data_IF_160795889719
#
_entry.id   IF_160795889719
#
_cell.length_a   1.000
_cell.length_b   1.000
_cell.length_c   1.000
_cell.angle_alpha   90.00
_cell.angle_beta   90.00
_cell.angle_gamma   90.00
#
_symmetry.space_group_name_H-M   'P 1'
#
loop_
_entity.id
_entity.type
_entity.pdbx_description
1 polymer ?
#
# COMPACT_ATOMS: atom_id res chain seq x y z
N UNK A 1 74.91 23.70 -16.60
CA UNK A 1 75.64 22.06 -16.46
C UNK A 1 74.72 21.76 -14.90
N UNK A 2 73.65 21.32 -14.67
CA UNK A 2 73.31 19.78 -14.88
C UNK A 2 72.80 19.39 -13.24
N UNK A 3 72.09 18.87 -13.41
CA UNK A 3 70.24 18.25 -13.72
C UNK A 3 69.60 18.28 -12.29
N UNK A 4 68.63 18.33 -12.88
CA UNK A 4 67.17 18.85 -11.99
C UNK A 4 66.65 17.45 -11.29
N UNK A 5 66.53 17.26 -10.13
CA UNK A 5 65.89 16.40 -9.12
C UNK A 5 64.54 15.84 -10.05
N UNK A 6 64.98 14.83 -10.16
CA UNK A 6 63.58 14.48 -10.58
C UNK A 6 62.65 13.77 -9.19
N UNK A 7 62.41 14.16 -8.78
CA UNK A 7 60.64 13.55 -7.46
C UNK A 7 59.35 13.64 -8.37
N UNK A 8 59.72 12.12 -8.59
CA UNK A 8 58.28 11.61 -9.44
C UNK A 8 57.36 11.38 -8.13
N UNK A 9 56.25 12.49 -7.89
CA UNK A 9 55.31 12.37 -6.68
C UNK A 9 54.66 11.57 -7.52
N UNK A 10 54.23 10.24 -7.22
CA UNK A 10 52.92 9.58 -7.86
C UNK A 10 52.08 9.45 -6.23
N UNK A 11 51.30 10.42 -7.30
CA UNK A 11 50.04 10.98 -6.42
C UNK A 11 48.92 9.24 -6.68
N UNK A 12 49.13 8.28 -5.83
CA UNK A 12 48.23 7.37 -5.43
C UNK A 12 46.63 7.94 -5.37
N UNK A 13 45.98 8.30 -5.89
CA UNK A 13 44.58 8.75 -5.69
C UNK A 13 44.20 7.12 -4.98
N UNK A 14 44.09 7.21 -3.61
CA UNK A 14 43.45 6.28 -3.20
C UNK A 14 42.11 7.14 -3.06
N UNK A 15 41.22 6.13 -4.24
CA UNK A 15 39.86 6.47 -4.64
C UNK A 15 39.24 5.40 -3.58
N UNK A 16 38.41 5.47 -2.06
CA UNK A 16 38.52 4.19 -1.06
C UNK A 16 37.17 3.69 -1.76
N UNK A 17 37.87 2.09 -1.85
CA UNK A 17 36.40 1.73 -2.91
C UNK A 17 34.91 1.52 -2.19
N UNK A 18 34.62 2.66 -1.88
CA UNK A 18 32.93 2.39 -1.09
C UNK A 18 32.15 1.76 -1.48
N UNK A 19 32.41 0.80 -2.09
CA UNK A 19 31.70 -0.30 -2.85
C UNK A 19 30.94 -1.54 -1.91
N UNK A 20 31.63 -1.45 -0.52
CA UNK A 20 31.40 -2.90 0.31
C UNK A 20 29.98 -1.67 1.31
N UNK A 21 29.16 -2.17 0.87
CA UNK A 21 27.98 -2.31 1.66
C UNK A 21 27.08 -1.30 2.17
N UNK A 22 26.28 0.06 1.40
CA UNK A 22 24.66 0.41 1.44
C UNK A 22 24.28 -0.67 1.77
N UNK A 23 23.38 -1.44 2.88
CA UNK A 23 22.59 -2.16 3.18
C UNK A 23 21.32 -1.17 2.42
N UNK A 24 21.06 -1.80 1.48
CA UNK A 24 20.26 -0.91 1.10
C UNK A 24 18.83 -1.71 1.28
N UNK A 25 17.65 -0.43 1.44
CA UNK A 25 16.64 -0.68 2.08
C UNK A 25 16.02 -1.68 1.97
N UNK A 26 16.14 -2.01 0.65
CA UNK A 26 15.13 -3.80 0.54
C UNK A 26 16.28 -4.87 1.81
N UNK A 27 17.52 -5.05 1.51
CA UNK A 27 18.05 -5.26 2.84
C UNK A 27 17.54 -5.20 4.21
N UNK A 28 17.37 -4.43 4.37
CA UNK A 28 16.74 -3.98 5.72
C UNK A 28 15.80 -4.72 6.15
N UNK A 29 14.53 -4.71 4.91
CA UNK A 29 13.10 -4.85 5.22
C UNK A 29 12.97 -6.24 4.86
N UNK A 30 13.67 -6.51 4.26
CA UNK A 30 13.37 -8.26 3.99
C UNK A 30 13.75 -9.27 4.86
N UNK A 31 14.94 -8.94 6.22
CA UNK A 31 15.10 -9.69 7.35
C UNK A 31 13.65 -9.50 8.01
N UNK A 32 13.24 -8.11 8.38
CA UNK A 32 12.19 -7.92 8.90
C UNK A 32 10.59 -8.75 8.39
N UNK A 33 10.54 -8.87 6.84
CA UNK A 33 9.51 -9.43 6.39
C UNK A 33 9.67 -10.89 6.78
N UNK A 34 11.25 -11.61 7.12
CA UNK A 34 11.33 -12.78 7.50
C UNK A 34 10.74 -13.05 9.19
N UNK A 35 10.96 -12.00 9.57
CA UNK A 35 10.33 -12.81 11.21
C UNK A 35 8.52 -11.88 11.33
N UNK A 36 8.19 -11.53 10.46
CA UNK A 36 6.94 -11.19 10.24
C UNK A 36 6.21 -12.39 10.09
N UNK A 37 6.67 -12.87 8.64
CA UNK A 37 6.47 -14.21 7.83
C UNK A 37 6.41 -15.46 8.89
N UNK A 38 7.62 -15.79 9.82
CA UNK A 38 7.71 -16.48 10.96
C UNK A 38 6.86 -15.67 12.20
N UNK A 39 5.69 -14.82 12.41
CA UNK A 39 5.12 -14.61 13.46
C UNK A 39 5.96 -13.75 14.69
N UNK A 40 7.26 -13.78 14.48
CA UNK A 40 8.61 -13.19 15.51
C UNK A 40 8.12 -11.29 15.79
N UNK A 41 6.68 -11.35 15.81
CA UNK A 41 6.46 -9.70 15.43
C UNK A 41 7.17 -8.98 16.48
N UNK A 42 7.77 -9.22 17.50
CA UNK A 42 8.71 -8.31 18.93
C UNK A 42 10.04 -8.32 17.75
N UNK A 43 10.65 -9.60 17.30
CA UNK A 43 12.17 -9.17 16.51
C UNK A 43 11.75 -8.17 14.94
N UNK A 44 10.70 -7.86 14.24
CA UNK A 44 10.14 -7.31 13.18
C UNK A 44 10.08 -6.07 13.97
N UNK A 45 9.38 -5.18 14.84
CA UNK A 45 9.25 -4.47 15.86
C UNK A 45 10.99 -3.83 15.65
N UNK A 46 11.13 -4.66 16.95
CA UNK A 46 12.91 -4.14 17.38
C UNK A 46 13.57 -3.70 15.83
N UNK A 47 13.57 -4.37 14.81
CA UNK A 47 14.35 -4.07 13.97
C UNK A 47 14.15 -3.07 13.26
N UNK A 48 12.83 -2.49 13.03
CA UNK A 48 11.89 -1.65 12.16
C UNK A 48 11.77 0.06 12.66
N UNK A 49 11.50 -0.25 14.23
CA UNK A 49 11.03 1.21 15.29
C UNK A 49 12.09 1.71 15.11
N UNK A 50 13.70 1.63 15.25
CA UNK A 50 14.52 2.80 15.12
C UNK A 50 14.83 3.50 13.78
N UNK A 51 14.75 2.69 12.58
CA UNK A 51 14.58 3.18 11.40
C UNK A 51 13.42 4.01 10.93
N UNK A 52 12.29 3.52 11.79
CA UNK A 52 11.04 4.37 11.33
C UNK A 52 11.05 5.46 12.26
N UNK A 53 11.46 5.63 13.36
CA UNK A 53 12.26 6.88 14.37
C UNK A 53 13.16 7.91 13.96
N UNK A 54 14.25 7.20 12.98
CA UNK A 54 15.19 8.20 12.11
C UNK A 54 14.36 9.38 11.50
N UNK A 55 15.19 10.65 11.52
CA UNK A 55 14.35 11.78 10.67
C UNK A 55 15.56 11.54 9.36
N UNK A 56 14.55 11.52 7.87
CA UNK A 56 15.53 11.67 7.18
C UNK A 56 14.37 10.96 5.33
N UNK A 57 15.60 10.73 5.05
CA UNK A 57 15.35 10.40 3.50
C UNK A 57 14.58 9.58 3.25
N UNK A 58 14.07 8.55 4.29
CA UNK A 58 13.71 7.60 4.11
C UNK A 58 12.86 7.23 5.39
N UNK A 59 12.82 7.81 6.26
CA UNK A 59 11.69 8.01 7.51
C UNK A 59 10.30 8.13 6.81
N UNK A 60 9.45 8.12 5.37
CA UNK A 60 8.21 7.96 5.57
C UNK A 60 8.53 6.12 5.08
N UNK A 61 9.38 5.44 4.33
CA UNK A 61 8.97 4.27 4.07
C UNK A 61 8.99 3.27 5.47
N UNK A 62 9.81 3.78 5.97
CA UNK A 62 10.12 3.01 7.53
C UNK A 62 9.17 3.30 8.20
N UNK A 63 8.46 4.11 8.27
CA UNK A 63 7.25 4.41 9.28
C UNK A 63 6.06 3.52 8.63
N UNK A 64 5.78 3.04 7.57
CA UNK A 64 4.90 2.72 6.51
C UNK A 64 5.44 1.16 6.87
N UNK A 65 6.37 0.49 6.97
CA UNK A 65 6.82 -0.61 7.14
C UNK A 65 6.26 -1.22 8.42
N UNK A 66 6.67 -0.54 9.59
CA UNK A 66 6.70 -0.51 10.76
C UNK A 66 4.91 -0.03 11.15
N UNK A 67 4.23 0.84 10.77
CA UNK A 67 3.02 0.99 10.93
C UNK A 67 2.10 -0.49 10.66
N UNK A 68 2.50 -1.09 9.22
CA UNK A 68 1.76 -2.24 9.10
C UNK A 68 2.26 -3.47 9.93
N UNK A 69 3.73 -3.88 10.26
CA UNK A 69 3.73 -4.11 11.50
C UNK A 69 3.36 -4.76 12.75
N UNK A 70 2.83 -3.71 13.25
CA UNK A 70 1.88 -2.94 14.21
C UNK A 70 0.73 -3.91 13.92
N UNK A 71 -0.38 -3.04 13.18
CA UNK A 71 -1.13 -3.63 12.81
C UNK A 71 -1.72 -4.61 12.38
N UNK A 72 -0.37 -5.78 11.98
CA UNK A 72 -0.39 -7.46 11.42
C UNK A 72 -0.37 -8.07 13.58
N UNK A 73 0.83 -7.49 13.79
CA UNK A 73 0.53 -8.04 15.25
C UNK A 73 -0.51 -7.65 16.29
N UNK A 74 -1.71 -6.99 15.68
CA UNK A 74 -2.93 -6.56 16.46
C UNK A 74 -2.74 -5.36 17.24
N UNK A 75 -1.66 -4.19 17.83
CA UNK A 75 -1.22 -2.99 17.98
C UNK A 75 -1.51 -2.01 17.30
N UNK A 76 -2.91 -2.08 17.06
CA UNK A 76 -3.89 -1.62 16.38
C UNK A 76 -3.91 0.15 16.97
N UNK A 77 -3.72 0.36 18.10
CA UNK A 77 -3.86 1.99 18.55
C UNK A 77 -2.15 2.26 18.67
N UNK A 78 -1.09 1.89 18.48
CA UNK A 78 0.36 2.57 18.08
C UNK A 78 0.44 2.30 16.62
N UNK A 79 -0.21 1.29 15.80
CA UNK A 79 -0.09 1.44 14.26
C UNK A 79 -0.77 2.96 13.86
N UNK A 80 -1.98 3.20 14.34
CA UNK A 80 -2.46 4.11 14.20
C UNK A 80 -1.20 5.75 14.69
N UNK A 81 -0.53 5.56 15.97
CA UNK A 81 -0.17 6.97 15.72
C UNK A 81 1.33 6.73 14.45
N UNK A 82 2.04 6.02 14.21
CA UNK A 82 2.61 5.84 13.39
C UNK A 82 2.16 5.99 11.80
N UNK A 83 1.05 5.85 11.35
CA UNK A 83 0.76 6.04 10.51
C UNK A 83 0.17 7.30 10.12
N UNK A 84 -0.56 8.03 11.79
CA UNK A 84 -0.44 9.76 11.49
C UNK A 84 0.58 10.63 11.25
N UNK A 85 1.85 9.76 11.60
CA UNK A 85 2.99 10.40 11.51
C UNK A 85 3.62 10.37 9.58
N UNK A 86 3.34 8.68 9.30
CA UNK A 86 3.51 8.61 7.84
C UNK A 86 3.07 9.40 7.38
N UNK A 87 1.66 10.08 7.41
CA UNK A 87 0.10 10.88 6.94
C UNK A 87 1.40 12.43 7.02
N UNK A 88 1.47 12.78 8.13
CA UNK A 88 2.29 14.06 8.14
C UNK A 88 3.41 14.44 7.19
N UNK A 89 4.27 13.27 7.48
CA UNK A 89 5.24 13.48 6.77
C UNK A 89 4.98 12.73 4.67
N UNK A 90 3.95 12.39 3.98
CA UNK A 90 3.63 12.47 3.04
C UNK A 90 3.09 13.66 2.63
N UNK A 91 2.74 14.71 3.26
CA UNK A 91 2.13 15.68 3.21
C UNK A 91 2.74 17.18 2.92
N UNK A 92 3.67 16.61 4.19
CA UNK A 92 5.27 18.18 3.95
C UNK A 92 5.85 17.91 3.20
N UNK A 93 6.16 16.16 2.77
CA UNK A 93 7.40 16.41 1.62
C UNK A 93 7.10 16.55 0.10
N UNK A 94 5.44 16.64 -0.29
CA UNK A 94 4.25 16.75 -1.24
C UNK A 94 4.76 18.61 -1.35
N UNK A 95 4.90 19.31 -0.51
CA UNK A 95 4.68 20.63 -0.41
C UNK A 95 6.01 21.24 -0.55
N UNK A 96 6.98 20.87 0.36
CA UNK A 96 8.47 21.45 0.26
C UNK A 96 9.15 20.85 -1.22
N UNK A 97 8.29 20.32 -1.58
CA UNK A 97 9.37 19.73 -3.06
C UNK A 97 9.98 20.57 -4.13
N UNK A 98 9.30 21.43 -4.38
CA UNK A 98 9.19 22.56 -4.91
C UNK A 98 10.21 23.35 -4.86
N UNK A 99 10.78 23.89 -3.39
CA UNK A 99 11.70 25.03 -3.29
C UNK A 99 13.18 24.33 -2.73
N UNK A 100 13.68 22.95 -3.27
CA UNK A 100 14.71 22.32 -3.21
C UNK A 100 15.44 21.39 -4.50
N UNK A 101 14.65 22.69 -5.62
CA UNK A 101 14.82 22.01 -7.19
C UNK A 101 16.37 22.77 -7.15
N UNK A 102 16.91 23.48 -6.63
CA UNK A 102 18.42 24.12 -7.03
C UNK A 102 19.21 22.46 -6.48
N UNK A 103 19.63 21.81 -7.47
CA UNK A 103 20.41 20.49 -6.72
C UNK A 103 19.75 19.60 -6.89
N UNK A 104 19.21 19.18 -6.87
CA UNK A 104 17.91 17.81 -6.76
C UNK A 104 18.29 16.89 -8.02
N UNK A 105 18.88 17.41 -8.98
CA UNK A 105 19.25 16.83 -10.36
C UNK A 105 20.46 16.06 -10.32
N UNK A 106 21.59 16.62 -9.25
CA UNK A 106 22.58 16.22 -9.12
C UNK A 106 22.97 14.88 -8.34
N UNK A 107 21.52 14.81 -7.75
CA UNK A 107 21.52 13.78 -6.39
C UNK A 107 20.57 12.13 -7.20
N UNK A 108 21.31 11.19 -6.91
CA UNK A 108 20.77 10.23 -7.69
C UNK A 108 19.43 9.96 -7.21
N UNK A 109 18.40 9.00 -7.88
CA UNK A 109 17.00 8.88 -7.69
C UNK A 109 16.99 8.53 -5.97
N UNK A 110 18.29 7.47 -5.78
CA UNK A 110 17.73 6.72 -4.02
C UNK A 110 18.17 7.82 -2.91
N UNK A 111 18.84 9.08 -3.25
CA UNK A 111 19.63 9.54 -2.42
C UNK A 111 18.62 10.58 -2.15
N UNK A 112 17.23 10.89 -3.18
CA UNK A 112 16.68 11.92 -3.10
C UNK A 112 15.61 11.52 -2.17
N UNK A 113 14.98 12.47 -1.33
CA UNK A 113 13.74 11.86 -0.28
C UNK A 113 12.61 11.21 -0.89
N UNK A 114 12.33 9.63 -0.52
CA UNK A 114 11.09 8.98 -0.19
C UNK A 114 9.83 9.38 -0.44
N UNK A 115 8.71 9.86 -1.40
CA UNK A 115 7.39 10.76 -1.32
C UNK A 115 6.13 9.62 -1.28
N UNK A 116 6.58 8.25 -1.62
CA UNK A 116 5.43 7.02 -1.66
C UNK A 116 4.95 7.56 -3.00
N UNK A 117 4.59 6.54 -3.45
CA UNK A 117 3.36 6.37 -4.81
C UNK A 117 2.08 6.92 -4.52
N UNK A 118 0.88 7.55 -5.89
CA UNK A 118 0.34 7.86 -5.66
C UNK A 118 -1.21 7.02 -4.85
N UNK A 119 -0.88 5.78 -5.03
CA UNK A 119 -1.79 4.94 -4.13
C UNK A 119 -1.35 4.78 -2.52
N UNK A 120 -0.21 4.56 -2.47
CA UNK A 120 0.62 4.05 -1.05
C UNK A 120 -0.34 5.21 -0.28
N UNK A 121 0.10 6.53 -0.79
CA UNK A 121 -0.68 8.07 -0.24
C UNK A 121 -1.94 7.64 0.34
N UNK A 122 -2.69 7.24 -0.27
CA UNK A 122 -4.22 6.93 0.04
C UNK A 122 -4.16 5.88 0.58
N UNK A 123 -3.70 4.49 0.86
CA UNK A 123 -3.47 3.74 1.04
C UNK A 123 -3.34 3.71 2.71
N UNK A 124 -2.34 4.76 3.45
CA UNK A 124 -2.49 5.48 5.13
C UNK A 124 -3.86 5.59 5.63
N UNK A 125 -4.82 5.82 4.75
CA UNK A 125 -6.16 6.24 5.80
C UNK A 125 -6.64 4.91 5.32
N UNK A 126 -6.52 4.25 4.46
CA UNK A 126 -7.57 2.81 4.44
C UNK A 126 -6.86 2.04 5.62
N UNK A 127 -5.35 1.65 5.86
CA UNK A 127 -4.70 1.03 6.83
C UNK A 127 -5.25 1.82 8.35
N UNK A 128 -5.50 3.00 8.84
CA UNK A 128 -6.05 3.90 9.85
C UNK A 128 -7.60 3.58 9.63
N UNK A 129 -8.23 3.60 8.65
CA UNK A 129 -9.91 3.22 8.97
C UNK A 129 -9.65 1.82 9.25
N UNK A 130 -8.98 1.02 8.79
CA UNK A 130 -9.22 -0.37 9.30
C UNK A 130 -8.82 -0.63 10.72
N UNK A 131 -7.99 -0.03 11.13
CA UNK A 131 -7.82 -0.03 12.55
C UNK A 131 -8.56 0.56 13.75
N UNK A 132 -9.21 1.58 13.22
CA UNK A 132 -10.14 2.24 14.01
C UNK A 132 -11.47 1.04 13.90
N UNK A 133 -11.39 1.01 12.57
CA UNK A 133 -12.52 -0.45 12.77
C UNK A 133 -12.41 -1.84 13.63
N UNK A 134 -11.05 -2.25 13.61
CA UNK A 134 -10.78 -3.39 14.71
C UNK A 134 -10.82 -2.91 16.01
N UNK A 135 -10.71 -1.43 16.37
CA UNK A 135 -10.26 -0.93 17.43
C UNK A 135 -12.12 -0.50 18.04
N UNK A 136 -13.26 -0.99 16.86
CA UNK A 136 -14.41 -0.66 17.49
C UNK A 136 -15.22 0.85 17.24
N UNK A 137 -13.72 1.44 16.99
CA UNK A 137 -13.95 3.27 16.47
C UNK A 137 -14.65 3.70 15.54
N UNK A 138 -16.04 3.43 15.13
CA UNK A 138 -16.83 3.73 14.10
C UNK A 138 -16.57 5.31 13.24
N UNK A 139 -16.88 5.61 14.26
CA UNK A 139 -16.14 7.50 14.16
C UNK A 139 -14.91 7.81 13.58
N UNK A 140 -14.14 7.49 14.56
CA UNK A 140 -12.76 7.45 13.60
C UNK A 140 -12.39 6.68 12.40
N UNK A 141 -13.02 6.25 11.93
CA UNK A 141 -13.12 5.00 10.72
C UNK A 141 -13.95 5.90 9.93
N UNK A 142 -14.93 6.71 9.69
CA UNK A 142 -15.37 8.02 9.24
C UNK A 142 -14.73 9.11 8.61
N UNK A 143 -13.68 9.55 9.82
CA UNK A 143 -12.97 10.43 9.37
C UNK A 143 -11.96 10.35 8.50
N UNK A 144 -11.33 9.10 8.44
CA UNK A 144 -10.50 8.50 7.59
C UNK A 144 -11.30 8.05 5.96
N UNK A 145 -12.54 7.99 5.98
CA UNK A 145 -13.11 7.84 5.14
C UNK A 145 -13.21 8.99 4.25
N UNK A 146 -13.23 10.15 4.92
CA UNK A 146 -13.76 11.83 4.48
C UNK A 146 -12.17 11.56 3.67
N UNK A 147 -11.01 11.65 4.35
CA UNK A 147 -9.59 12.03 4.14
C UNK A 147 -9.61 11.42 2.51
N UNK A 148 -9.77 9.96 2.60
CA UNK A 148 -9.61 9.40 1.42
C UNK A 148 -10.48 9.97 0.37
N UNK A 149 -12.00 10.38 0.23
CA UNK A 149 -12.46 11.27 -0.48
C UNK A 149 -11.74 12.57 -0.70
N UNK A 150 -11.22 13.12 -0.08
CA UNK A 150 -10.49 14.80 -0.10
C UNK A 150 -9.27 13.83 -1.33
N UNK A 151 -8.65 13.35 -0.90
CA UNK A 151 -7.30 12.84 -1.62
C UNK A 151 -7.67 12.61 -2.90
N UNK A 152 -8.54 11.76 -3.18
CA UNK A 152 -9.13 11.37 -4.35
C UNK A 152 -9.23 12.12 -5.13
N UNK A 153 -10.14 13.53 -4.71
CA UNK A 153 -10.39 14.98 -5.51
C UNK A 153 -9.52 15.87 -5.67
N UNK A 154 -8.04 15.74 -4.42
CA UNK A 154 -6.98 16.37 -4.96
C UNK A 154 -6.29 15.38 -6.41
N UNK A 155 -6.20 14.51 -6.46
CA UNK A 155 -5.62 13.66 -6.90
C UNK A 155 -6.08 13.39 -8.76
N UNK A 156 -7.80 13.63 -8.56
CA UNK A 156 -8.26 13.29 -10.02
C UNK A 156 -7.80 14.89 -10.64
N UNK A 157 -8.06 15.74 -9.76
CA UNK A 157 -7.32 17.03 -10.33
C UNK A 157 -6.25 17.34 -10.53
N UNK A 158 -5.21 16.47 -10.24
CA UNK A 158 -3.85 16.31 -10.86
C UNK A 158 -3.59 16.00 -11.92
N UNK A 159 -4.81 15.28 -12.47
CA UNK A 159 -5.25 14.33 -13.44
C UNK A 159 -4.38 12.87 -13.40
N UNK A 160 -4.35 12.72 -12.60
CA UNK A 160 -4.03 11.16 -11.92
C UNK A 160 -4.69 10.01 -12.82
N UNK A 161 -4.05 8.79 -13.28
CA UNK A 161 -4.72 7.72 -13.93
C UNK A 161 -5.59 7.03 -12.45
N UNK A 162 -6.95 6.68 -13.06
CA UNK A 162 -7.45 5.55 -12.41
C UNK A 162 -7.16 4.29 -11.61
N UNK A 163 -6.01 3.81 -11.97
CA UNK A 163 -5.74 2.39 -11.58
C UNK A 163 -4.67 3.20 -10.30
N UNK A 164 -4.19 4.67 -10.20
CA UNK A 164 -3.56 4.98 -9.02
C UNK A 164 -4.33 5.57 -7.99
N UNK A 165 -5.43 5.53 -8.40
CA UNK A 165 -6.51 5.69 -7.57
C UNK A 165 -7.54 4.42 -6.86
N UNK A 166 -6.68 3.93 -6.10
CA UNK A 166 -7.07 2.31 -4.95
C UNK A 166 -8.41 2.53 -5.02
N UNK A 167 -8.94 1.59 -5.62
CA UNK A 167 -10.44 1.47 -5.84
C UNK A 167 -11.02 0.15 -4.68
N UNK A 168 -10.00 -0.03 -3.84
CA UNK A 168 -10.43 -0.25 -2.37
C UNK A 168 -10.70 0.40 -1.07
N UNK A 169 -10.31 1.84 -1.34
CA UNK A 169 -10.02 3.09 -0.35
C UNK A 169 -11.65 3.59 -0.64
N UNK A 170 -12.20 3.36 -1.66
CA UNK A 170 -13.27 3.85 -2.20
C UNK A 170 -14.52 2.94 -1.57
N UNK A 171 -14.59 1.78 -1.99
CA UNK A 171 -15.10 0.21 -1.42
C UNK A 171 -14.87 0.39 0.20
N UNK A 172 -13.98 0.53 0.87
CA UNK A 172 -14.10 0.64 2.20
C UNK A 172 -14.40 1.80 2.71
N UNK A 173 -14.29 2.69 2.26
CA UNK A 173 -15.24 4.36 2.52
C UNK A 173 -16.62 3.80 2.44
N UNK A 174 -16.87 3.16 1.12
CA UNK A 174 -18.69 2.94 1.05
C UNK A 174 -18.81 1.52 2.11
N UNK A 175 -18.34 1.05 2.35
CA UNK A 175 -18.83 0.03 3.94
C UNK A 175 -18.32 0.50 5.28
N UNK A 176 -17.72 1.89 5.63
CA UNK A 176 -17.86 2.10 6.76
C UNK A 176 -19.02 3.41 6.57
N UNK A 177 -19.55 4.21 5.31
CA UNK A 177 -20.02 4.65 5.47
C UNK A 177 -21.74 4.34 5.53
N UNK A 178 -22.09 2.92 4.92
CA UNK A 178 -23.51 2.17 5.16
C UNK A 178 -23.80 1.44 6.67
N UNK A 179 -22.30 1.20 7.25
CA UNK A 179 -22.43 1.00 8.79
C UNK A 179 -22.95 1.75 9.20
N UNK A 180 -22.62 3.17 9.30
CA UNK A 180 -23.16 4.52 9.85
C UNK A 180 -24.37 4.89 9.14
N UNK A 181 -25.13 3.94 8.18
CA UNK A 181 -26.49 4.13 7.46
C UNK A 181 -26.51 4.93 6.69
N UNK A 182 -25.36 6.07 6.60
CA UNK A 182 -25.24 7.25 5.51
C UNK A 182 -25.37 6.34 4.36
N UNK A 183 -26.51 5.92 3.72
CA UNK A 183 -26.52 4.92 2.63
C UNK A 183 -26.71 5.72 1.23
N UNK A 184 -26.81 7.08 1.55
CA UNK A 184 -26.39 7.68 -0.02
C UNK A 184 -24.86 8.00 -0.30
N UNK A 185 -24.39 8.21 1.07
CA UNK A 185 -22.75 8.50 0.82
C UNK A 185 -22.41 7.34 0.29
N UNK A 186 -22.57 5.97 1.02
CA UNK A 186 -22.08 4.78 0.53
C UNK A 186 -22.37 4.15 -0.60
N UNK A 187 -23.58 4.65 -1.28
CA UNK A 187 -23.77 4.37 -2.75
C UNK A 187 -23.03 5.28 -3.85
N UNK A 188 -22.82 6.59 -3.33
CA UNK A 188 -21.98 7.15 -4.13
C UNK A 188 -20.49 6.49 -4.30
N UNK A 189 -20.17 6.30 -2.75
CA UNK A 189 -18.65 5.57 -2.87
C UNK A 189 -18.59 4.10 -3.29
N UNK A 190 -19.43 3.14 -3.07
CA UNK A 190 -19.35 2.23 -4.12
C UNK A 190 -19.92 2.68 -5.90
N UNK A 191 -20.28 3.48 -6.13
CA UNK A 191 -20.40 3.41 -7.62
C UNK A 191 -18.90 4.24 -8.21
N UNK A 192 -18.57 5.10 -7.56
CA UNK A 192 -16.94 5.33 -7.45
C UNK A 192 -16.18 4.62 -7.65
N UNK A 193 -16.30 3.60 -6.74
CA UNK A 193 -15.20 2.20 -6.65
C UNK A 193 -15.69 1.65 -8.04
N UNK A 194 -16.68 1.47 -8.53
CA UNK A 194 -16.95 0.76 -9.64
C UNK A 194 -17.04 1.35 -10.92
N UNK A 195 -16.74 2.39 -10.77
CA UNK A 195 -16.19 3.17 -11.94
C UNK A 195 -14.79 3.19 -12.18
N UNK A 196 -14.16 2.93 -10.86
CA UNK A 196 -12.60 3.01 -11.02
C UNK A 196 -12.02 1.15 -11.50
N UNK A 197 -12.85 0.46 -10.95
CA UNK A 197 -12.44 -1.21 -11.46
C UNK A 197 -13.66 -1.82 -11.48
N UNK A 198 -14.60 -2.43 -12.36
CA UNK A 198 -15.72 -2.90 -12.95
C UNK A 198 -15.63 -4.30 -12.65
N UNK A 199 -14.10 -4.41 -12.23
CA UNK A 199 -14.25 -6.12 -11.94
C UNK A 199 -13.42 -6.74 -10.81
N UNK A 200 -14.24 -5.94 -9.68
CA UNK A 200 -14.53 -5.97 -8.57
C UNK A 200 -15.62 -6.79 -8.30
N UNK A 201 -14.97 -8.15 -7.42
CA UNK A 201 -15.93 -9.09 -6.96
C UNK A 201 -17.12 -8.57 -6.06
N UNK A 202 -18.39 -9.25 -6.52
CA UNK A 202 -19.37 -8.56 -5.66
C UNK A 202 -20.16 -6.95 -5.55
N UNK A 203 -19.58 -6.70 -6.37
CA UNK A 203 -19.31 -4.98 -6.71
C UNK A 203 -20.54 -4.87 -7.07
N UNK A 204 -21.64 -5.54 -8.12
CA UNK A 204 -22.71 -5.15 -8.70
C UNK A 204 -24.10 -5.70 -7.80
N UNK A 205 -23.93 -6.91 -6.64
CA UNK A 205 -24.47 -6.71 -5.54
C UNK A 205 -24.59 -5.57 -4.89
N UNK A 206 -23.46 -5.15 -4.22
CA UNK A 206 -23.66 -4.16 -3.35
C UNK A 206 -24.33 -3.07 -4.00
N UNK A 207 -24.05 -2.66 -5.20
CA UNK A 207 -25.12 -1.39 -5.64
C UNK A 207 -26.64 -1.78 -6.09
N UNK A 208 -26.92 -2.83 -6.42
CA UNK A 208 -27.86 -3.64 -5.83
C UNK A 208 -28.43 -2.87 -4.61
N UNK A 209 -27.95 -3.44 -4.00
CA UNK A 209 -28.45 -3.25 -2.54
C UNK A 209 -28.23 -1.83 -2.42
N UNK A 210 -27.12 -1.41 -2.20
CA UNK A 210 -27.13 0.25 -1.78
C UNK A 210 -28.40 1.18 -2.26
N UNK A 211 -28.51 0.65 -3.66
CA UNK A 211 -29.31 1.59 -4.90
C UNK A 211 -30.70 1.57 -3.39
N UNK A 212 -31.37 0.50 -3.27
CA UNK A 212 -32.86 0.05 -2.77
C UNK A 212 -32.62 0.77 -1.23
N UNK A 213 -31.30 0.26 -0.68
CA UNK A 213 -31.38 0.76 1.15
C UNK A 213 -31.38 2.51 0.71
N UNK A 214 -30.64 3.29 -0.28
CA UNK A 214 -30.44 4.66 -0.64
C UNK A 214 -32.14 5.12 -1.30
N UNK A 215 -32.67 4.21 -1.18
CA UNK A 215 -34.32 4.79 -2.00
C UNK A 215 -33.89 5.03 -3.70
N UNK A 216 -32.97 4.77 -4.18
CA UNK A 216 -32.68 5.28 -5.64
C UNK A 216 -33.26 4.31 -6.56
N UNK A 217 -34.72 3.71 -6.64
CA UNK A 217 -35.29 3.21 -7.25
C UNK A 217 -34.81 3.09 -9.09
N UNK A 218 -34.52 4.35 -9.44
CA UNK A 218 -34.38 4.57 -11.36
C UNK A 218 -33.39 3.36 -10.98
N UNK A 219 -32.12 4.09 -9.91
CA UNK A 219 -30.84 3.13 -10.31
C UNK A 219 -30.92 1.72 -9.78
N UNK A 220 -31.59 1.27 -8.88
CA UNK A 220 -32.31 -0.19 -8.55
C UNK A 220 -32.85 -1.10 -9.90
N UNK A 221 -33.73 -0.35 -10.50
CA UNK A 221 -34.48 -0.99 -11.39
C UNK A 221 -33.47 -0.93 -12.29
N UNK A 222 -32.86 0.07 -12.84
CA UNK A 222 -31.53 0.08 -14.04
C UNK A 222 -30.55 -1.53 -13.54
N UNK A 223 -29.96 -1.25 -12.10
CA UNK A 223 -29.07 -2.68 -12.30
C UNK A 223 -29.71 -3.65 -12.07
N UNK A 224 -31.00 -3.97 -11.83
CA UNK A 224 -31.59 -4.93 -11.69
C UNK A 224 -31.84 -5.41 -13.29
N UNK A 225 -31.43 -4.52 -14.45
CA UNK A 225 -32.17 -5.59 -15.54
C UNK A 225 -30.36 -5.50 -16.38
N UNK A 226 -29.66 -4.80 -15.66
CA UNK A 226 -28.36 -4.41 -16.56
C UNK A 226 -27.08 -5.43 -15.96
N UNK A 227 -27.60 -5.58 -14.57
CA UNK A 227 -26.22 -6.91 -14.23
C UNK A 227 -27.33 -7.73 -13.85
N UNK A 228 -26.26 -9.10 -14.46
CA UNK A 228 -26.74 -10.43 -13.96
C UNK A 228 -26.06 -10.91 -12.88
N UNK A 229 -27.63 -11.06 -12.22
CA UNK A 229 -26.99 -11.15 -11.00
C UNK A 229 -27.72 -12.54 -9.94
N UNK A 230 -27.70 -13.56 -9.37
CA UNK A 230 -28.37 -14.28 -8.74
C UNK A 230 -29.85 -13.67 -8.09
N UNK A 231 -30.23 -14.43 -7.17
CA UNK A 231 -31.31 -14.05 -6.62
C UNK A 231 -31.20 -12.60 -5.69
N UNK A 232 -31.34 -11.73 -5.53
CA UNK A 232 -31.62 -10.70 -4.70
C UNK A 232 -31.56 -11.23 -3.01
N UNK A 233 -30.85 -11.40 -1.98
CA UNK A 233 -30.76 -11.94 -0.72
C UNK A 233 -31.80 -11.25 0.03
N UNK A 234 -32.81 -11.40 0.57
CA UNK A 234 -33.87 -10.54 2.16
C UNK A 234 -32.90 -10.18 2.77
N UNK A 235 -32.00 -10.83 3.13
CA UNK A 235 -31.51 -10.91 4.33
C UNK A 235 -30.96 -9.15 4.32
N UNK A 236 -30.06 -8.84 3.05
CA UNK A 236 -29.61 -7.45 2.99
C UNK A 236 -30.40 -6.33 3.69
N UNK A 237 -31.69 -6.26 3.51
CA UNK A 237 -32.45 -5.30 3.70
C UNK A 237 -33.22 -5.72 5.37
N UNK A 238 -32.66 -6.94 6.13
CA UNK A 238 -33.38 -7.29 7.50
C UNK A 238 -33.05 -5.89 8.63
N UNK A 239 -33.66 -5.04 8.92
CA UNK A 239 -32.86 -4.49 10.46
C UNK A 239 -32.46 -5.33 11.52
N UNK A 240 -33.31 -6.55 11.64
CA UNK A 240 -33.24 -8.07 12.71
C UNK A 240 -31.79 -8.40 12.57
N UNK A 241 -30.65 -8.44 11.71
CA UNK A 241 -29.90 -9.67 11.29
C UNK A 241 -28.63 -8.10 11.69
N UNK A 242 -27.78 -9.04 12.11
CA UNK A 242 -26.29 -8.50 12.58
C UNK A 242 -25.33 -8.56 11.37
N UNK A 243 -24.86 -7.76 10.94
CA UNK A 243 -23.47 -8.01 9.97
C UNK A 243 -21.82 -7.94 10.25
N UNK A 244 -21.54 -9.48 10.33
CA UNK A 244 -20.14 -9.04 10.07
C UNK A 244 -19.23 -9.14 8.23
N UNK A 245 -18.67 -8.30 8.79
CA UNK A 245 -17.55 -8.35 7.48
C UNK A 245 -16.27 -8.36 7.71
N UNK A 246 -15.40 -9.44 6.82
CA UNK A 246 -14.11 -9.42 7.12
C UNK A 246 -13.27 -9.33 5.70
N UNK A 247 -12.12 -7.87 6.02
CA UNK A 247 -11.14 -8.01 5.62
C UNK A 247 -10.08 -8.23 5.21
N UNK A 248 -9.80 -9.44 4.53
CA UNK A 248 -8.35 -10.11 4.63
C UNK A 248 -7.88 -9.48 3.18
N UNK A 249 -6.47 -9.26 3.96
CA UNK A 249 -5.19 -9.18 3.39
C UNK A 249 -4.07 -10.19 2.96
N UNK A 250 -4.18 -10.74 1.75
CA UNK A 250 -3.66 -11.70 1.07
C UNK A 250 -2.27 -11.81 0.47
N UNK A 251 -1.24 -12.39 1.11
CA UNK A 251 0.34 -12.58 0.49
C UNK A 251 1.20 -11.51 0.91
N UNK A 252 1.61 -11.17 -0.22
CA UNK A 252 2.41 -10.02 -0.19
C UNK A 252 2.99 -9.28 -1.25
N UNK A 253 3.05 -7.75 -1.82
CA UNK A 253 2.57 -7.17 -2.40
C UNK A 253 3.84 -7.59 -3.53
N UNK A 254 4.30 -7.16 -4.59
CA UNK A 254 5.53 -6.97 -5.54
C UNK A 254 6.65 -6.70 -5.06
N UNK A 255 7.97 -6.95 -5.34
CA UNK A 255 9.37 -6.52 -4.80
C UNK A 255 9.91 -5.30 -5.93
N UNK A 256 10.56 -4.63 -5.53
CA UNK A 256 10.75 -3.30 -6.66
C UNK A 256 12.15 -3.85 -6.34
N UNK A 257 12.94 -4.41 -7.91
CA UNK A 257 14.42 -4.54 -7.56
C UNK A 257 15.13 -4.05 -8.59
N UNK A 258 16.38 -4.23 -8.96
CA UNK A 258 17.09 -3.75 -10.08
C UNK A 258 16.81 -4.53 -11.72
N UNK A 259 16.78 -3.99 -12.51
CA UNK A 259 16.72 -4.17 -13.51
C UNK A 259 17.93 -4.91 -14.51
N UNK A 260 18.26 -6.08 -14.74
CA UNK A 260 19.71 -6.36 -15.45
C UNK A 260 19.81 -6.31 -16.63
N UNK A 261 18.60 -5.58 -17.58
CA UNK A 261 18.86 -4.79 -18.76
C UNK A 261 19.41 -3.20 -18.47
N UNK A 262 18.96 -2.49 -17.70
CA UNK A 262 19.49 -1.25 -17.17
C UNK A 262 18.75 -1.23 -15.96
N UNK A 263 20.46 -1.30 -14.88
CA UNK A 263 19.94 -1.20 -13.45
C UNK A 263 19.69 0.72 -12.90
N UNK A 264 19.66 1.36 -13.90
CA UNK A 264 19.21 2.86 -13.47
C UNK A 264 17.42 2.80 -13.61
N UNK A 265 16.79 1.92 -14.26
CA UNK A 265 15.45 1.84 -14.10
C UNK A 265 15.12 0.69 -13.17
N UNK A 266 14.19 0.81 -12.28
CA UNK A 266 13.49 -0.28 -11.27
C UNK A 266 12.68 -1.18 -12.02
N UNK A 267 12.18 -2.62 -11.62
CA UNK A 267 11.80 -3.10 -12.02
C UNK A 267 10.79 -3.72 -10.86
N UNK A 268 9.56 -3.80 -10.56
CA UNK A 268 8.43 -4.85 -9.75
C UNK A 268 8.36 -6.12 -10.30
N UNK A 269 9.02 -7.03 -9.07
CA UNK A 269 8.78 -8.65 -9.45
C UNK A 269 7.40 -8.93 -8.60
N UNK A 270 6.70 -10.01 -8.94
CA UNK A 270 5.42 -10.28 -8.29
C UNK A 270 6.48 -11.13 -7.10
N UNK A 271 5.68 -11.39 -6.04
CA UNK A 271 5.86 -12.15 -4.56
C UNK A 271 4.73 -13.67 -5.11
N UNK A 272 5.37 -14.64 -4.99
CA UNK A 272 4.51 -15.73 -4.56
C UNK A 272 3.89 -16.00 -3.64
N UNK A 273 2.69 -16.47 -3.50
CA UNK A 273 2.09 -17.07 -2.27
C UNK A 273 0.73 -18.20 -2.57
N UNK A 274 0.91 -18.67 -1.55
CA UNK A 274 -0.03 -19.78 -1.65
C UNK A 274 -1.21 -20.19 -1.42
N UNK A 275 -1.75 -19.03 -0.45
CA UNK A 275 -2.58 -18.54 0.16
C UNK A 275 -3.64 -17.50 -0.98
N UNK A 276 -4.63 -18.04 -1.89
CA UNK A 276 -5.19 -17.41 -3.33
C UNK A 276 -6.45 -16.52 -2.32
N UNK A 277 -7.15 -17.17 -1.36
CA UNK A 277 -8.37 -16.80 -1.10
C UNK A 277 -8.88 -17.33 0.35
N UNK A 278 -9.50 -16.92 1.02
CA UNK A 278 -9.66 -17.48 2.63
C UNK A 278 -11.65 -18.18 2.76
N UNK A 279 -11.01 -19.19 2.96
CA UNK A 279 -12.29 -19.75 3.53
C UNK A 279 -13.20 -19.66 4.85
N UNK A 280 -14.61 -18.78 4.83
CA UNK A 280 -14.60 -18.33 6.36
C UNK A 280 -15.94 -19.34 6.75
N UNK A 281 -15.17 -19.57 7.81
CA UNK A 281 -16.54 -20.43 8.35
C UNK A 281 -17.07 -19.59 9.95
N UNK A 282 -18.41 -19.79 9.90
CA UNK A 282 -19.30 -18.98 10.61
C UNK A 282 -20.06 -19.92 11.44
N UNK A 283 -19.33 -19.99 13.07
CA UNK A 283 -19.85 -21.25 14.16
C UNK A 283 -20.23 -20.61 15.08
N UNK A 284 -21.80 -21.48 15.66
CA UNK A 284 -22.21 -20.90 16.82
C UNK A 284 -22.62 -22.27 17.77
N UNK A 285 -22.35 -22.26 19.07
CA UNK A 285 -22.50 -23.41 20.28
C UNK A 285 -21.84 -24.49 19.02
N UNK A 286 -20.53 -24.79 18.25
CA UNK A 286 -19.85 -25.42 17.73
C UNK A 286 -20.50 -25.81 16.38
N UNK A 287 -21.67 -25.49 16.04
CA UNK A 287 -21.91 -25.99 14.94
C UNK A 287 -21.81 -24.72 13.82
N UNK A 288 -21.25 -25.73 12.79
CA UNK A 288 -21.60 -24.41 11.19
C UNK A 288 -22.63 -23.86 10.74
N UNK A 289 -22.52 -22.67 10.96
CA UNK A 289 -24.00 -21.83 10.39
C UNK A 289 -23.40 -21.60 9.07
N UNK A 290 -22.71 -21.29 8.28
CA UNK A 290 -22.43 -20.47 7.34
C UNK A 290 -20.94 -20.89 6.78
N UNK A 291 -20.56 -21.39 5.47
CA UNK A 291 -19.22 -21.04 5.24
C UNK A 291 -19.40 -20.25 3.95
N UNK A 292 -18.41 -19.09 3.43
CA UNK A 292 -18.37 -18.64 2.30
C UNK A 292 -16.45 -18.29 2.13
N UNK A 293 -16.36 -17.94 1.18
CA UNK A 293 -14.93 -17.62 0.30
C UNK A 293 -15.08 -16.26 0.30
N UNK A 294 -13.70 -15.52 0.36
CA UNK A 294 -13.68 -14.04 0.06
C UNK A 294 -13.54 -13.50 -1.30
N UNK A 295 -13.61 -12.74 -1.30
CA UNK A 295 -14.06 -12.11 -2.85
C UNK A 295 -12.82 -10.51 -3.52
N UNK A 296 -12.26 -11.12 -4.31
CA UNK A 296 -11.38 -10.35 -4.69
C UNK A 296 -11.40 -8.63 -5.25
N UNK A 297 -11.17 -7.49 -4.24
CA UNK A 297 -11.46 -6.12 -3.95
C UNK A 297 -10.48 -5.29 -4.56
N UNK A 298 -9.49 -5.48 -4.83
CA UNK A 298 -8.40 -4.77 -5.18
C UNK A 298 -7.09 -5.96 -5.33
N UNK A 299 -6.38 -5.71 -6.11
CA UNK A 299 -5.12 -6.05 -6.65
C UNK A 299 -3.92 -5.39 -6.40
N UNK A 300 -3.33 -5.28 -5.40
CA UNK A 300 -2.31 -4.48 -5.28
C UNK A 300 -0.53 -4.16 -5.91
N UNK A 301 -1.12 -5.49 -6.12
CA UNK A 301 0.33 -5.98 -7.51
C UNK A 301 0.40 -5.34 -8.50
N UNK A 302 -0.98 -5.62 -9.32
CA UNK A 302 -1.00 -5.22 -10.69
C UNK A 302 -1.20 -3.71 -10.48
N UNK A 303 -1.67 -3.10 -9.64
CA UNK A 303 -1.78 -1.67 -9.64
C UNK A 303 -0.30 -1.11 -9.58
N UNK A 304 0.79 -1.81 -8.75
CA UNK A 304 2.11 -0.98 -8.06
C UNK A 304 2.80 -1.48 -9.85
N UNK A 305 2.57 -2.90 -10.42
CA UNK A 305 3.31 -2.64 -11.57
C UNK A 305 2.84 -1.41 -12.74
N UNK A 306 1.55 -1.23 -12.40
CA UNK A 306 0.88 -0.75 -13.45
C UNK A 306 1.43 0.80 -13.63
N UNK A 307 1.00 1.42 -11.96
CA UNK A 307 1.85 2.89 -11.74
C UNK A 307 3.47 2.88 -11.74
N UNK A 308 4.05 1.69 -11.72
CA UNK A 308 5.49 1.54 -12.57
C UNK A 308 6.05 1.93 -13.86
N UNK A 309 5.02 1.21 -14.79
CA UNK A 309 5.11 1.47 -15.99
C UNK A 309 5.05 2.69 -16.50
N UNK A 310 3.68 3.43 -15.81
CA UNK A 310 3.21 4.62 -16.14
C UNK A 310 4.17 5.58 -15.79
N UNK A 311 5.22 5.27 -15.27
CA UNK A 311 5.77 6.68 -14.66
C UNK A 311 7.58 6.34 -14.77
N UNK A 312 6.96 5.61 -15.87
CA UNK A 312 8.67 5.01 -16.33
C UNK A 312 8.96 6.21 -17.64
N UNK A 313 8.22 6.89 -17.96
CA UNK A 313 8.05 8.21 -18.89
C UNK A 313 8.67 9.17 -18.48
N UNK A 314 8.12 9.53 -17.40
CA UNK A 314 8.01 10.99 -16.48
C UNK A 314 9.98 10.09 -16.07
N UNK A 315 10.35 9.01 -15.68
CA UNK A 315 11.65 8.65 -14.79
C UNK A 315 12.57 8.83 -15.50
N UNK A 316 12.00 8.34 -17.08
CA UNK A 316 12.99 8.71 -17.90
C UNK A 316 13.54 10.54 -18.58
N UNK A 317 12.56 10.58 -18.61
CA UNK A 317 12.64 12.62 -18.94
C UNK A 317 13.79 13.53 -17.50
N UNK A 318 13.14 12.64 -16.46
CA UNK A 318 13.71 13.42 -15.00
C UNK A 318 15.47 12.59 -15.36
N UNK A 319 15.80 11.75 -15.62
CA UNK A 319 17.27 10.95 -15.72
C UNK A 319 17.80 12.02 -16.74
N UNK A 320 16.97 12.01 -17.91
CA UNK A 320 17.84 12.94 -19.23
C UNK A 320 18.20 14.36 -18.45
N UNK A 321 16.92 15.04 -17.74
CA UNK A 321 17.41 16.36 -17.14
C UNK A 321 18.80 16.46 -16.19
N UNK A 322 18.59 15.17 -15.60
CA UNK A 322 19.51 14.97 -14.54
C UNK A 322 21.07 14.76 -15.25
N UNK A 323 21.43 13.94 -16.07
CA UNK A 323 22.47 13.66 -17.01
C UNK A 323 22.81 15.37 -17.60
N UNK A 324 21.94 15.95 -18.36
CA UNK A 324 21.97 17.30 -19.14
C UNK A 324 22.69 18.51 -17.59
N UNK A 325 21.97 18.29 -16.58
CA UNK A 325 22.75 18.64 -15.33
C UNK A 325 24.10 18.76 -14.39
N UNK A 326 23.93 17.48 -14.50
CA UNK A 326 25.31 16.98 -14.23
C UNK A 326 26.45 17.38 -15.60
N UNK A 327 26.24 16.96 -16.31
CA UNK A 327 27.34 17.40 -17.55
C UNK A 327 27.50 19.21 -18.08
N UNK A 328 26.14 19.61 -16.87
CA UNK A 328 26.74 21.19 -17.47
C UNK A 328 27.52 21.41 -15.37
N UNK A 329 27.22 20.88 -14.96
CA UNK A 329 27.85 21.24 -13.01
C UNK A 329 29.70 20.84 -13.71
N UNK A 330 29.89 19.31 -14.24
CA UNK A 330 30.97 19.03 -14.78
C UNK A 330 32.28 19.85 -15.29
N UNK A 331 31.44 20.51 -16.18
CA UNK A 331 31.90 21.30 -17.08
C UNK A 331 31.94 22.44 -16.81
N UNK A 332 31.06 23.10 -15.63
CA UNK A 332 31.67 24.57 -15.12
C UNK A 332 32.98 24.13 -13.69
N UNK A 333 33.29 22.95 -13.12
CA UNK A 333 34.78 22.29 -12.71
C UNK A 333 35.53 22.43 -13.82
N UNK A 334 35.28 22.07 -14.74
CA UNK A 334 36.14 21.93 -15.57
C UNK A 334 37.06 22.96 -16.08
N UNK A 335 36.17 24.06 -16.19
CA UNK A 335 36.82 25.73 -16.62
C UNK A 335 37.64 25.83 -15.53
N UNK A 336 37.85 25.83 -14.59
CA UNK A 336 38.57 25.95 -13.41
C UNK A 336 39.96 24.71 -13.32
N UNK A 337 39.59 23.53 -13.30
CA UNK A 337 40.30 22.46 -13.86
C UNK A 337 40.04 21.19 -14.37
N UNK A 338 40.34 20.74 -15.33
CA UNK A 338 39.89 20.17 -16.69
C UNK A 338 39.83 18.52 -15.47
N UNK A 339 41.04 18.13 -14.68
CA UNK A 339 41.79 16.52 -13.74
C UNK A 339 39.91 17.34 -12.91
N UNK A 340 40.13 17.63 -12.14
CA UNK A 340 38.99 17.52 -11.35
C UNK A 340 37.17 17.58 -12.08
N UNK A 341 37.43 18.52 -13.09
CA UNK A 341 36.12 18.27 -14.27
C UNK A 341 36.15 17.12 -14.42
N UNK A 342 37.01 16.46 -15.28
CA UNK A 342 36.65 15.12 -15.52
C UNK A 342 36.34 13.84 -14.08
N UNK A 343 36.67 14.14 -13.47
CA UNK A 343 36.78 13.42 -12.21
C UNK A 343 35.23 13.72 -11.31
N UNK A 344 34.88 14.75 -11.55
CA UNK A 344 33.65 14.90 -11.01
C UNK A 344 32.63 14.24 -11.81
N UNK A 345 33.02 14.56 -13.24
CA UNK A 345 31.83 13.93 -14.32
C UNK A 345 32.03 12.18 -14.06
N UNK A 346 32.96 11.69 -13.78
CA UNK A 346 33.25 10.32 -13.22
C UNK A 346 32.32 10.10 -12.84
N UNK A 347 32.67 10.73 -10.89
CA UNK A 347 31.93 10.38 -10.24
C UNK A 347 30.30 10.71 -10.20
N UNK A 348 29.98 12.05 -10.19
CA UNK A 348 28.57 11.95 -10.52
C UNK A 348 27.32 11.28 -11.77
N UNK A 349 28.00 10.46 -12.25
CA UNK A 349 27.92 9.55 -13.32
C UNK A 349 27.83 8.27 -12.97
N UNK A 350 29.00 7.50 -12.06
CA UNK A 350 28.88 6.21 -10.96
C UNK A 350 27.76 6.22 -10.26
N UNK A 351 27.73 7.63 -9.48
CA UNK A 351 26.60 7.61 -8.23
C UNK A 351 25.05 7.52 -9.07
N UNK A 352 24.49 7.29 -10.15
CA UNK A 352 23.61 6.80 -10.51
C UNK A 352 22.65 5.66 -10.05
N UNK A 353 21.36 5.21 -9.50
CA UNK A 353 21.06 3.82 -9.44
C UNK A 353 19.30 4.33 -8.90
N UNK A 354 18.97 3.43 -9.39
CA UNK A 354 17.32 3.26 -9.22
C UNK A 354 16.76 3.36 -7.85
N UNK A 355 15.73 3.93 -7.46
CA UNK A 355 15.26 4.32 -6.17
C UNK A 355 14.24 2.94 -5.94
N UNK A 356 14.82 1.82 -5.01
CA UNK A 356 14.27 0.71 -5.05
C UNK A 356 13.36 0.48 -3.41
N UNK A 357 13.12 1.80 -3.08
CA UNK A 357 12.21 1.88 -1.83
C UNK A 357 10.54 1.38 -2.17
N UNK A 358 9.94 1.00 -1.85
CA UNK A 358 8.73 0.66 -1.93
C UNK A 358 7.94 0.51 -0.82
N UNK A 359 6.15 1.03 -0.30
CA UNK A 359 6.39 0.15 1.20
C UNK A 359 5.78 -1.42 0.75
N UNK A 360 7.01 -2.12 1.53
CA UNK A 360 7.10 -3.56 1.51
C UNK A 360 6.18 -4.81 1.68
N UNK A 361 5.55 -3.52 2.58
CA UNK A 361 4.08 -4.64 3.47
C UNK A 361 3.24 -4.81 3.25
N UNK A 362 2.57 -4.11 2.27
CA UNK A 362 1.54 -4.06 1.34
C UNK A 362 0.95 -5.56 0.85
N UNK A 363 -0.18 -5.95 1.02
CA UNK A 363 -0.62 -7.22 0.58
C UNK A 363 -0.36 -7.31 -0.96
N UNK A 364 -0.65 -8.18 -1.81
CA UNK A 364 -0.77 -8.45 -3.26
C UNK A 364 -2.41 -8.38 -3.00
N UNK A 365 -3.18 -9.04 -2.90
CA UNK A 365 -4.42 -8.57 -2.62
C UNK A 365 -5.15 -8.15 -1.76
N UNK A 366 -6.42 -7.64 -1.92
CA UNK A 366 -7.33 -6.83 -0.72
C UNK A 366 -8.47 -7.70 -1.46
N UNK A 367 -9.25 -8.10 -0.05
CA UNK A 367 -10.20 -8.98 -0.20
C UNK A 367 -11.56 -8.80 0.53
N UNK A 368 -12.64 -9.19 0.03
CA UNK A 368 -13.84 -8.94 1.22
C UNK A 368 -14.81 -10.29 1.84
N UNK A 369 -15.22 -10.08 2.65
CA UNK A 369 -16.82 -11.61 2.86
C UNK A 369 -17.35 -10.67 3.83
N UNK A 370 -19.14 -10.75 3.38
CA UNK A 370 -20.12 -10.32 3.76
C UNK A 370 -21.06 -11.29 4.18
N UNK A 371 -21.48 -11.22 5.61
CA UNK A 371 -22.58 -11.98 6.35
C UNK A 371 -23.55 -11.46 7.14
N UNK A 372 -25.06 -11.78 7.52
CA UNK A 372 -25.91 -11.32 7.72
C UNK A 372 -26.71 -12.17 8.42
N UNK A 373 -26.31 -12.08 9.43
CA UNK A 373 -26.03 -13.56 10.88
C UNK A 373 -27.06 -12.87 12.01
N UNK A 374 -28.19 -13.46 12.77
CA UNK A 374 -29.04 -13.19 13.58
C UNK A 374 -27.95 -12.80 15.05
N UNK A 375 -28.51 -12.09 15.89
CA UNK A 375 -27.51 -11.43 16.55
C UNK A 375 -27.10 -12.49 17.99
N UNK A 376 -26.17 -12.45 18.00
CA UNK A 376 -25.37 -13.58 19.44
C UNK A 376 -24.16 -13.42 19.07
N UNK A 377 -23.43 -14.63 20.04
CA UNK A 377 -22.15 -14.67 19.81
C UNK A 377 -21.75 -15.98 18.69
N UNK A 378 -20.09 -15.77 18.45
CA UNK A 378 -19.84 -16.84 17.02
C UNK A 378 -18.49 -16.80 17.23
N UNK A 379 -17.85 -18.03 16.72
CA UNK A 379 -16.87 -17.97 16.34
C UNK A 379 -16.61 -18.50 15.19
N UNK A 380 -15.39 -17.55 14.49
CA UNK A 380 -14.89 -17.43 13.10
C UNK A 380 -13.62 -18.20 12.77
N UNK A 381 -14.37 -19.01 12.17
CA UNK A 381 -12.64 -19.15 11.60
C UNK A 381 -12.25 -19.31 9.97
N UNK A 382 -10.92 -18.62 9.86
CA UNK A 382 -10.69 -18.60 8.50
C UNK A 382 -9.48 -19.58 8.20
N UNK A 383 -9.39 -19.91 7.11
CA UNK A 383 -8.85 -20.98 6.86
C UNK A 383 -8.21 -20.91 4.97
N UNK A 384 -6.73 -20.07 4.84
CA UNK A 384 -6.22 -19.52 3.59
C UNK A 384 -6.42 -21.08 2.96
N UNK A 385 -6.52 -20.78 1.23
CA UNK A 385 -6.81 -22.11 0.55
C UNK A 385 -6.25 -21.36 -0.77
N UNK A 386 -5.53 -22.47 -1.38
CA UNK A 386 -4.65 -22.26 -2.88
C UNK A 386 -5.92 -21.96 -3.78
N UNK A 387 -5.66 -22.19 -5.33
CA UNK A 387 -6.27 -21.90 -6.24
C UNK A 387 -7.15 -22.89 -6.43
N UNK A 388 -6.48 -23.79 -5.96
CA UNK A 388 -7.35 -25.68 -6.13
C UNK A 388 -8.52 -25.56 -5.00
N UNK A 389 -8.29 -24.87 -3.90
CA UNK A 389 -9.48 -24.42 -2.65
C UNK A 389 -8.60 -25.69 -1.55
N UNK A 390 -7.43 -25.94 -1.62
CA UNK A 390 -6.49 -26.75 -1.10
C UNK A 390 -6.32 -26.07 0.42
N UNK A 391 -6.10 -26.29 1.46
CA UNK A 391 -6.18 -25.76 2.64
C UNK A 391 -4.45 -25.33 2.85
N UNK A 392 -3.96 -23.94 2.45
CA UNK A 392 -2.86 -23.94 3.42
C UNK A 392 -2.63 -23.52 4.81
N UNK A 393 -0.93 -23.26 5.25
CA UNK A 393 -0.90 -23.07 6.36
C UNK A 393 -1.40 -21.84 6.89
N UNK A 394 -1.98 -20.87 6.56
CA UNK A 394 -2.59 -19.41 7.04
C UNK A 394 -3.67 -20.02 7.72
N UNK A 395 -3.87 -19.63 9.03
CA UNK A 395 -5.36 -19.69 9.36
C UNK A 395 -5.93 -18.72 10.62
N UNK A 396 -6.74 -18.71 11.01
CA UNK A 396 -6.75 -17.60 12.08
C UNK A 396 -8.47 -18.24 12.90
N UNK A 397 -7.90 -18.10 14.09
CA UNK A 397 -9.66 -18.31 14.33
C UNK A 397 -9.90 -17.31 15.38
N UNK A 398 -11.04 -16.46 15.46
CA UNK A 398 -11.53 -15.23 16.22
C UNK A 398 -12.76 -15.74 16.83
N UNK A 399 -12.78 -15.95 18.48
CA UNK A 399 -13.38 -16.50 19.78
C UNK A 399 -14.64 -15.36 19.63
N UNK A 400 -15.41 -15.78 20.50
CA UNK A 400 -16.59 -15.50 20.68
C UNK A 400 -16.54 -13.67 20.72
N UNK A 401 -17.23 -13.99 19.14
CA UNK A 401 -17.26 -12.10 18.69
C UNK A 401 -18.66 -12.01 18.44
N UNK A 402 -19.25 -11.11 19.53
CA UNK A 402 -20.73 -10.65 19.73
C UNK A 402 -20.93 -10.04 18.59
N UNK A 403 -22.14 -10.38 17.86
CA UNK A 403 -23.01 -9.44 17.10
C UNK A 403 -23.98 -8.95 17.80
N UNK A 404 -24.33 -7.46 17.44
CA UNK A 404 -25.24 -6.76 17.83
C UNK A 404 -26.41 -6.44 17.25
N UNK A 405 -27.82 -6.60 17.00
CA UNK A 405 -28.78 -6.33 16.12
C UNK A 405 -28.62 -5.17 15.43
N UNK A 406 -28.47 -4.96 13.79
CA UNK A 406 -28.24 -3.82 13.46
C UNK A 406 -27.16 -3.61 13.08
N UNK A 407 -26.11 -3.50 13.91
CA UNK A 407 -24.74 -3.34 13.52
C UNK A 407 -23.91 -4.04 13.00
N UNK A 408 -22.70 -3.72 12.26
CA UNK A 408 -21.40 -4.02 11.38
C UNK A 408 -20.45 -4.51 12.43
N UNK A 409 -20.25 -5.15 12.43
CA UNK A 409 -18.84 -5.83 13.23
C UNK A 409 -17.71 -6.03 11.72
N UNK A 410 -16.91 -5.38 11.80
CA UNK A 410 -15.50 -5.55 10.91
C UNK A 410 -14.35 -5.99 12.08
N UNK A 411 -13.99 -7.39 10.99
CA UNK A 411 -12.98 -8.29 11.48
C UNK A 411 -11.48 -7.88 9.92
N UNK A 412 -10.62 -8.08 10.29
CA UNK A 412 -9.16 -7.91 9.90
C UNK A 412 -8.14 -8.83 10.03
N UNK A 413 -8.13 -9.76 8.77
CA UNK A 413 -7.19 -10.42 9.08
C UNK A 413 -6.09 -10.23 7.64
N UNK A 414 -3.87 -10.88 8.00
CA UNK A 414 -3.29 -10.74 6.92
C UNK A 414 -2.77 -12.32 6.89
N UNK A 415 -2.63 -13.12 5.30
CA UNK A 415 -1.90 -13.92 5.31
C UNK A 415 -0.79 -13.64 5.19
N UNK A 416 0.26 -14.41 5.60
CA UNK A 416 1.58 -14.26 4.78
C UNK A 416 2.25 -15.45 4.05
N UNK A 417 1.49 -16.59 3.99
CA UNK A 417 2.72 -17.57 2.89
C UNK A 417 1.67 -17.45 1.63
#
# INVERSE_FOLDING_TARGET
MDYVKNLKLRIIVFVPLFILGCATYQGKVQQARQHIKSQEFEAAKAQLQPLAQEEGGDQLIYLLDYATTLQIAGDFKISNDFFFKAEKVADEKDYHSISRVTGSYLLSEEVKQYKGDTFEKIFINAFLAMNFLELGDLDAALVEARRINDKYKLYQSEEKKNFELNSFAKYLSAMIWEADKKYDDAFIAYKEAYQLDYQIENIKEDLLRISKKSKRLDEYKKYKEEFILSEENKDWYDKNKAELVLIFQQGWGPQKVFNPADSRFPILRPTFSDTQKAKVTIKKNDSVEIVKKTNKIYDVESAAIQTLKDDQASLLARRVGAFIAKEVAANEISRRDKTLGALAWLVMHASERADLRQWSTLPESIQVVRFYLEPGVYDIEVQGISSFDNPTQDFKTFKEINLLKGKTKFLNWRSLH
#
